data_IF_683351395057
#
_entry.id   IF_683351395057
#
_cell.length_a   1.000
_cell.length_b   1.000
_cell.length_c   1.000
_cell.angle_alpha   90.00
_cell.angle_beta   90.00
_cell.angle_gamma   90.00
#
_symmetry.space_group_name_H-M   'P 1'
#
loop_
_entity.id
_entity.type
_entity.pdbx_description
1 polymer ?
#
# COMPACT_ATOMS: atom_id res chain seq x y z
N UNK A 1 -15.42 27.47 46.88
CA UNK A 1 -14.63 27.32 45.69
C UNK A 1 -14.29 26.20 45.36
N UNK A 2 -15.49 25.70 44.29
CA UNK A 2 -15.94 23.81 43.88
C UNK A 2 -16.06 24.07 42.59
N UNK A 3 -16.32 25.38 41.64
CA UNK A 3 -16.32 25.41 40.41
C UNK A 3 -15.40 25.12 39.89
N UNK A 4 -14.01 25.62 40.15
CA UNK A 4 -13.10 25.89 39.18
C UNK A 4 -12.28 24.52 38.79
N UNK A 5 -12.96 23.53 39.50
CA UNK A 5 -12.09 22.17 39.24
C UNK A 5 -12.41 21.35 38.29
N UNK A 6 -14.47 21.72 37.67
CA UNK A 6 -14.95 20.80 36.96
C UNK A 6 -14.71 21.43 35.52
N UNK A 7 -14.29 23.04 35.55
CA UNK A 7 -13.77 23.52 34.10
C UNK A 7 -12.73 22.72 33.50
N UNK A 8 -11.31 22.22 34.42
CA UNK A 8 -10.52 21.70 34.00
C UNK A 8 -10.37 20.40 33.53
N UNK A 9 -11.41 19.74 34.06
CA UNK A 9 -11.57 18.13 33.31
C UNK A 9 -12.12 18.14 31.85
N UNK A 10 -13.11 19.08 31.43
CA UNK A 10 -13.88 19.74 30.49
C UNK A 10 -12.52 19.84 29.15
N UNK A 11 -11.76 21.00 29.59
CA UNK A 11 -10.46 21.02 28.85
C UNK A 11 -9.80 20.30 27.94
N UNK A 12 -9.31 19.10 29.39
CA UNK A 12 -8.57 17.86 28.69
C UNK A 12 -8.96 16.98 27.62
N UNK A 13 -10.33 16.90 27.77
CA UNK A 13 -11.02 15.95 26.62
C UNK A 13 -10.51 16.29 25.37
N UNK A 14 -10.62 17.73 24.86
CA UNK A 14 -10.42 18.43 24.02
C UNK A 14 -9.16 17.99 23.54
N UNK A 15 -7.61 17.96 23.55
CA UNK A 15 -6.63 18.01 23.13
C UNK A 15 -5.76 16.97 23.04
N UNK A 16 -6.46 15.40 23.03
CA UNK A 16 -5.37 14.64 22.40
C UNK A 16 -6.16 14.14 20.92
N UNK A 17 -5.88 13.83 20.00
CA UNK A 17 -6.48 13.31 17.91
C UNK A 17 -6.62 11.75 19.53
N UNK A 18 -7.83 11.47 19.52
CA UNK A 18 -9.16 10.40 19.71
C UNK A 18 -7.98 9.33 19.60
N UNK A 19 -7.85 8.66 20.97
CA UNK A 19 -7.04 7.36 20.92
C UNK A 19 -7.30 6.61 20.30
N UNK A 20 -8.61 6.35 19.98
CA UNK A 20 -9.81 5.58 18.76
C UNK A 20 -9.30 5.75 17.32
N UNK A 21 -8.57 7.49 17.30
CA UNK A 21 -8.65 7.71 15.85
C UNK A 21 -6.82 7.24 15.30
N UNK A 22 -6.37 7.19 16.06
CA UNK A 22 -4.97 6.86 16.46
C UNK A 22 -4.80 5.47 15.93
N UNK A 23 -5.15 4.37 16.86
CA UNK A 23 -5.54 3.36 16.83
C UNK A 23 -5.98 2.59 15.68
N UNK A 24 -7.36 3.49 14.98
CA UNK A 24 -8.15 3.00 13.62
C UNK A 24 -6.80 3.41 12.12
N UNK A 25 -6.07 4.50 12.73
CA UNK A 25 -4.75 4.60 11.54
C UNK A 25 -3.89 3.40 11.44
N UNK A 26 -3.38 3.41 12.62
CA UNK A 26 -2.30 2.17 12.67
C UNK A 26 -2.61 0.76 12.62
N UNK A 27 -3.78 0.50 12.48
CA UNK A 27 -4.49 -1.23 12.21
C UNK A 27 -4.72 -0.95 10.41
N UNK A 28 -5.22 0.65 9.86
CA UNK A 28 -5.11 0.35 8.56
C UNK A 28 -3.66 0.79 7.73
N UNK A 29 -2.85 1.59 8.66
CA UNK A 29 -1.58 1.10 7.70
C UNK A 29 -0.33 -0.07 8.18
N UNK A 30 -0.83 -1.15 9.44
CA UNK A 30 0.07 -2.08 9.50
C UNK A 30 -0.88 -3.11 8.11
N UNK A 31 -2.31 -2.66 8.56
CA UNK A 31 -2.65 -4.33 7.26
C UNK A 31 -2.58 -3.85 5.70
N UNK A 32 -2.44 -2.60 5.47
CA UNK A 32 -1.66 -2.08 4.20
C UNK A 32 -0.34 -2.36 3.76
N UNK A 33 0.50 -2.54 5.01
CA UNK A 33 1.78 -3.01 4.61
C UNK A 33 1.71 -4.31 4.81
N UNK A 34 1.41 -5.04 4.90
CA UNK A 34 0.85 -6.71 5.49
C UNK A 34 0.41 -7.05 4.02
N UNK A 35 -0.04 -6.06 3.35
CA UNK A 35 -0.64 -6.33 1.66
C UNK A 35 0.31 -6.31 0.43
N UNK A 36 0.87 -5.15 1.03
CA UNK A 36 2.40 -4.61 0.59
C UNK A 36 3.93 -5.69 0.10
N UNK A 37 3.84 -6.24 1.75
CA UNK A 37 4.87 -7.08 1.62
C UNK A 37 4.29 -8.73 1.35
N UNK A 38 3.41 -8.61 0.56
CA UNK A 38 2.82 -9.86 -0.37
C UNK A 38 2.99 -9.51 -1.47
N UNK A 39 2.84 -8.06 -1.93
CA UNK A 39 3.28 -8.34 -3.65
C UNK A 39 4.39 -7.91 -3.56
N UNK A 40 5.35 -7.65 -2.69
CA UNK A 40 6.64 -7.40 -2.47
C UNK A 40 7.12 -8.74 -3.19
N UNK A 41 6.93 -9.76 -2.17
CA UNK A 41 7.06 -11.38 -2.13
C UNK A 41 6.76 -11.59 -3.07
N UNK A 42 5.76 -11.59 -4.35
CA UNK A 42 5.44 -12.11 -5.96
C UNK A 42 6.29 -11.33 -6.54
N UNK A 43 6.03 -10.15 -6.21
CA UNK A 43 7.51 -9.66 -7.60
C UNK A 43 8.72 -10.13 -7.72
N UNK A 44 9.29 -9.75 -6.58
CA UNK A 44 10.48 -10.72 -5.60
C UNK A 44 11.04 -12.21 -6.58
N UNK A 45 9.44 -13.33 -6.48
CA UNK A 45 9.67 -14.23 -6.53
C UNK A 45 9.21 -14.46 -8.50
N UNK A 46 8.43 -13.26 -9.14
CA UNK A 46 8.62 -13.60 -10.56
C UNK A 46 9.79 -13.03 -11.18
N UNK A 47 10.22 -11.99 -10.58
CA UNK A 47 12.06 -11.77 -10.83
C UNK A 47 12.76 -12.76 -10.83
N UNK A 48 12.83 -13.32 -9.79
CA UNK A 48 14.16 -14.65 -9.50
C UNK A 48 13.37 -15.75 -10.81
N UNK A 49 12.52 -16.05 -10.83
CA UNK A 49 12.36 -16.95 -12.53
C UNK A 49 12.41 -16.21 -13.49
N UNK A 50 11.70 -14.92 -13.50
CA UNK A 50 11.68 -13.82 -15.36
C UNK A 50 12.96 -15.07 -16.15
N UNK A 51 14.10 -15.21 -15.85
CA UNK A 51 15.23 -15.70 -16.96
C UNK A 51 14.77 -17.06 -17.35
N UNK A 52 14.38 -17.89 -16.33
CA UNK A 52 14.52 -19.63 -16.27
C UNK A 52 13.27 -20.29 -16.93
N UNK A 53 12.05 -18.85 -16.62
CA UNK A 53 10.44 -19.61 -16.11
C UNK A 53 10.28 -19.98 -17.93
N UNK A 54 9.25 -21.04 -17.67
CA UNK A 54 8.43 -21.77 -18.77
C UNK A 54 7.19 -20.73 -18.91
N UNK A 55 6.51 -20.86 -20.22
CA UNK A 55 5.43 -19.88 -20.35
C UNK A 55 4.51 -20.25 -19.14
N UNK A 56 4.24 -21.27 -18.84
CA UNK A 56 2.86 -21.60 -18.09
C UNK A 56 3.60 -21.06 -16.82
N UNK A 57 4.60 -20.92 -16.28
CA UNK A 57 5.53 -20.30 -15.14
C UNK A 57 4.67 -18.93 -14.94
N UNK A 58 5.64 -17.97 -16.28
CA UNK A 58 5.17 -16.84 -16.33
C UNK A 58 3.73 -16.57 -16.08
N UNK A 59 2.68 -17.44 -16.82
CA UNK A 59 1.53 -16.94 -16.71
C UNK A 59 1.23 -16.99 -14.75
N UNK A 60 1.35 -18.33 -14.62
CA UNK A 60 1.16 -18.43 -13.22
C UNK A 60 1.68 -17.24 -11.87
N UNK A 61 2.76 -16.39 -12.26
CA UNK A 61 3.91 -15.58 -11.63
C UNK A 61 2.33 -14.30 -12.13
N UNK A 62 2.67 -14.02 -12.86
CA UNK A 62 1.88 -12.99 -13.43
C UNK A 62 0.17 -12.75 -12.52
N UNK A 63 -0.32 -13.69 -12.63
CA UNK A 63 -1.45 -13.66 -12.27
C UNK A 63 -1.78 -13.51 -11.00
N UNK A 64 -1.05 -14.48 -10.12
CA UNK A 64 -0.68 -14.15 -8.58
C UNK A 64 0.39 -12.57 -8.42
N UNK A 65 0.96 -12.28 -9.09
CA UNK A 65 0.96 -10.83 -8.93
C UNK A 65 -0.03 -9.98 -9.15
N UNK A 66 -0.73 -9.87 -10.00
CA UNK A 66 -2.22 -9.27 -10.05
C UNK A 66 -3.09 -9.59 -9.09
N UNK A 67 -3.74 -10.81 -8.62
CA UNK A 67 -4.11 -11.24 -7.51
C UNK A 67 -3.98 -10.14 -6.16
N UNK A 68 -2.40 -10.35 -5.81
CA UNK A 68 -1.33 -9.35 -4.88
C UNK A 68 -1.72 -7.89 -5.17
N UNK A 69 -1.93 -7.38 -6.17
CA UNK A 69 -1.94 -6.19 -6.56
C UNK A 69 -3.17 -5.16 -5.87
N UNK A 70 -4.30 -6.44 -6.63
CA UNK A 70 -6.00 -6.00 -6.62
C UNK A 70 -5.95 -6.50 -4.89
N UNK A 71 -5.37 -7.47 -4.22
CA UNK A 71 -5.85 -7.12 -2.77
C UNK A 71 -5.31 -5.87 -1.55
N UNK A 72 -4.31 -6.19 -2.43
CA UNK A 72 -3.92 -4.54 -1.47
C UNK A 72 -4.24 -3.33 -2.08
N UNK A 73 -4.77 -3.38 -3.25
CA UNK A 73 -5.85 -1.70 -3.78
C UNK A 73 -7.24 -2.08 -2.60
N UNK A 74 -7.33 -3.23 -2.75
CA UNK A 74 -8.93 -3.23 -2.03
C UNK A 74 -8.62 -2.95 -0.63
N UNK A 75 -7.57 -3.19 -0.09
CA UNK A 75 -6.89 -3.10 1.83
C UNK A 75 -6.55 -1.76 1.76
N UNK A 76 -6.25 -0.71 0.91
CA UNK A 76 -6.48 0.78 0.51
C UNK A 76 -7.04 1.80 1.21
N UNK A 77 -7.27 2.18 2.27
CA UNK A 77 -7.81 3.04 2.72
C UNK A 77 -8.44 4.41 1.96
N UNK A 78 -9.29 4.57 1.63
CA UNK A 78 -9.91 6.02 0.92
C UNK A 78 -9.23 6.94 1.62
N UNK A 79 -8.65 8.49 0.38
CA UNK A 79 -7.72 9.12 0.49
C UNK A 79 -8.02 10.10 1.22
N UNK A 80 -9.46 10.37 1.27
CA UNK A 80 -10.11 11.46 2.48
C UNK A 80 -10.59 10.96 3.99
N UNK A 81 -10.33 9.31 3.73
CA UNK A 81 -10.45 8.67 5.54
C UNK A 81 -9.26 9.30 6.27
N UNK A 82 -8.21 10.05 5.77
CA UNK A 82 -6.70 10.66 6.22
C UNK A 82 -6.86 11.71 5.99
N UNK A 83 -8.23 12.35 6.06
CA UNK A 83 -8.54 14.04 6.15
C UNK A 83 -7.35 14.63 7.30
N UNK A 84 -6.86 13.54 8.33
CA UNK A 84 -6.13 14.19 9.11
C UNK A 84 -4.30 14.35 9.11
N UNK A 85 -4.44 13.39 7.97
CA UNK A 85 -3.08 13.16 7.05
C UNK A 85 -2.59 13.94 6.70
N UNK A 86 -1.05 14.34 6.73
CA UNK A 86 -0.39 15.11 5.31
C UNK A 86 -0.45 14.98 3.92
N UNK A 87 -1.11 16.53 3.53
CA UNK A 87 -1.06 16.21 1.75
C UNK A 87 -0.01 15.60 1.12
N UNK A 88 1.85 15.47 1.68
CA UNK A 88 2.39 14.25 1.25
C UNK A 88 1.76 12.53 1.39
N UNK A 89 1.60 12.23 2.66
CA UNK A 89 1.16 10.92 2.38
C UNK A 89 -0.33 10.83 1.88
N UNK A 90 -1.41 11.72 1.79
CA UNK A 90 -2.55 11.68 0.73
C UNK A 90 -1.82 11.68 -1.21
N UNK A 91 -0.65 11.74 -1.03
CA UNK A 91 -0.40 12.42 -2.41
C UNK A 91 0.49 11.01 -2.57
N UNK A 92 1.22 10.45 -2.09
CA UNK A 92 2.01 9.02 -2.12
C UNK A 92 0.89 8.05 -1.73
N UNK A 93 -0.24 7.97 -1.34
CA UNK A 93 -1.01 6.76 -1.06
C UNK A 93 -1.64 6.81 -2.56
N UNK A 94 -2.30 8.07 -2.93
CA UNK A 94 -2.92 8.33 -4.28
C UNK A 94 -2.01 7.64 -5.96
N UNK A 95 -0.78 8.15 -5.60
CA UNK A 95 0.33 7.30 -6.05
C UNK A 95 0.88 5.90 -6.34
N UNK A 96 0.04 5.42 -4.69
CA UNK A 96 0.37 3.95 -4.45
C UNK A 96 -0.65 3.29 -5.31
N UNK A 97 -2.04 3.57 -5.26
CA UNK A 97 -3.27 3.00 -5.69
C UNK A 97 -3.16 3.02 -7.24
N UNK A 98 -2.63 4.43 -7.93
CA UNK A 98 -2.49 4.19 -9.56
C UNK A 98 -1.42 3.09 -9.72
N UNK A 99 -0.58 2.86 -8.81
CA UNK A 99 0.60 1.73 -9.37
C UNK A 99 -0.04 0.55 -9.29
N UNK A 100 -0.83 0.18 -8.44
CA UNK A 100 -1.48 -0.77 -8.27
C UNK A 100 -2.34 -1.43 -9.08
N UNK A 101 -3.34 -0.09 -9.21
CA UNK A 101 -4.25 0.07 -10.65
C UNK A 101 -3.46 -1.17 -11.69
N UNK A 102 -2.65 0.19 -12.08
CA UNK A 102 -1.30 -0.32 -13.30
C UNK A 102 -0.90 -1.43 -12.96
N UNK A 103 -0.47 -2.04 -12.21
CA UNK A 103 0.32 -3.63 -11.70
C UNK A 103 -1.12 -4.60 -12.62
N UNK A 104 -1.80 -4.69 -12.39
CA UNK A 104 -3.44 -5.13 -12.48
C UNK A 104 -2.75 -5.57 -13.89
N UNK A 105 -3.19 -4.12 -15.04
CA UNK A 105 -3.20 -4.49 -16.45
C UNK A 105 -1.28 -4.52 -17.31
N UNK A 106 -0.11 -4.72 -16.32
CA UNK A 106 0.93 -4.53 -16.55
C UNK A 106 1.30 -6.02 -16.49
N UNK A 107 0.44 -6.61 -15.47
CA UNK A 107 0.89 -8.57 -15.51
C UNK A 107 -0.31 -9.13 -16.26
N UNK A 108 -1.17 -8.44 -16.74
CA UNK A 108 -2.24 -9.26 -17.42
C UNK A 108 -1.65 -9.65 -18.43
N UNK A 109 -1.85 -11.31 -18.42
CA UNK A 109 -1.35 -12.65 -19.56
C UNK A 109 -2.01 -12.30 -21.05
N UNK A 110 -3.52 -11.91 -20.05
CA UNK A 110 -4.56 -12.28 -21.60
C UNK A 110 -5.10 -13.24 -21.64
N UNK A 111 -5.75 -13.94 -22.85
CA UNK A 111 -6.11 -14.92 -23.52
C UNK A 111 -5.16 -15.90 -23.66
N UNK A 112 -5.45 -17.07 -23.06
CA UNK A 112 -4.31 -17.81 -23.38
C UNK A 112 -2.85 -17.96 -23.24
N UNK A 113 -2.39 -16.51 -22.50
CA UNK A 113 -0.94 -16.50 -22.24
C UNK A 113 -0.74 -15.63 -23.37
N UNK A 114 -1.09 -14.82 -24.56
CA UNK A 114 -0.79 -13.88 -25.55
C UNK A 114 0.33 -13.40 -25.23
N UNK A 115 -0.08 -12.60 -24.34
CA UNK A 115 1.38 -11.48 -23.69
C UNK A 115 2.40 -11.77 -23.18
N UNK A 116 2.59 -13.41 -23.04
CA UNK A 116 4.09 -13.74 -22.28
C UNK A 116 5.01 -13.37 -22.13
N UNK A 117 5.64 -13.08 -23.92
CA UNK A 117 6.84 -12.16 -24.28
C UNK A 117 7.13 -10.98 -23.86
N UNK A 118 5.80 -10.53 -23.81
CA UNK A 118 5.63 -9.27 -23.23
C UNK A 118 6.30 -8.91 -21.80
N UNK A 119 5.40 -9.68 -20.99
CA UNK A 119 5.59 -9.68 -19.80
C UNK A 119 6.97 -10.29 -19.56
N UNK A 120 7.84 -11.35 -19.99
CA UNK A 120 9.10 -11.67 -20.00
C UNK A 120 10.28 -9.77 -20.48
N UNK A 121 10.15 -10.02 -21.50
CA UNK A 121 10.86 -8.25 -21.95
C UNK A 121 10.51 -7.37 -21.26
N UNK A 122 9.39 -6.68 -20.50
CA UNK A 122 9.22 -5.72 -20.25
C UNK A 122 8.80 -5.75 -18.27
N UNK A 123 8.72 -7.01 -17.69
CA UNK A 123 8.49 -6.98 -16.18
C UNK A 123 9.32 -6.64 -15.41
N UNK A 124 10.88 -6.67 -15.90
CA UNK A 124 11.69 -6.03 -14.85
C UNK A 124 11.46 -4.31 -14.80
N UNK A 125 11.42 -4.08 -15.87
CA UNK A 125 11.07 -2.25 -15.48
C UNK A 125 9.66 -2.55 -14.74
N UNK A 126 8.78 -3.02 -15.07
CA UNK A 126 7.08 -2.31 -14.39
C UNK A 126 7.52 -2.97 -13.01
N UNK A 127 8.19 -4.08 -12.78
CA UNK A 127 8.27 -4.44 -10.92
C UNK A 127 9.17 -3.11 -10.30
N UNK A 128 9.88 -2.98 -11.11
CA UNK A 128 11.18 -1.60 -10.50
C UNK A 128 10.33 -0.43 -10.12
N UNK A 129 9.34 -0.34 -11.39
CA UNK A 129 8.16 0.99 -10.93
C UNK A 129 7.29 0.73 -9.94
N UNK A 130 6.79 -0.57 -9.63
CA UNK A 130 5.82 -0.93 -8.51
C UNK A 130 6.75 -0.30 -7.20
N UNK A 131 7.85 -1.48 -7.51
CA UNK A 131 8.60 -1.17 -6.14
C UNK A 131 9.13 0.39 -5.84
N UNK A 132 8.87 1.39 -6.64
CA UNK A 132 9.53 2.49 -6.36
C UNK A 132 8.25 3.10 -5.66
N UNK A 133 6.79 3.13 -6.23
CA UNK A 133 5.46 3.47 -5.52
C UNK A 133 5.50 2.93 -3.98
N UNK A 134 5.75 1.69 -4.19
CA UNK A 134 5.43 0.87 -2.74
C UNK A 134 6.69 1.74 -1.90
N UNK A 135 8.12 1.82 -1.83
CA UNK A 135 8.71 2.31 -1.13
C UNK A 135 8.64 3.76 -0.70
N UNK A 136 8.25 4.60 -1.93
CA UNK A 136 7.97 6.03 -1.52
C UNK A 136 6.46 5.95 -0.61
N UNK A 137 5.33 5.47 -0.84
CA UNK A 137 4.57 5.34 -0.04
C UNK A 137 4.98 4.77 1.78
N UNK A 138 5.35 3.96 1.71
CA UNK A 138 6.24 3.23 3.27
C UNK A 138 6.86 4.11 3.73
N UNK A 139 7.88 5.03 3.10
CA UNK A 139 8.74 6.41 4.11
C UNK A 139 7.40 7.63 4.21
N UNK A 140 6.52 7.61 3.64
CA UNK A 140 5.94 8.56 4.23
C UNK A 140 4.66 8.39 5.30
N UNK A 141 4.34 6.50 4.84
CA UNK A 141 3.70 6.13 5.87
C UNK A 141 4.32 6.43 7.49
N UNK A 142 5.41 5.63 7.74
CA UNK A 142 6.97 5.62 8.75
C UNK A 142 6.40 7.01 9.22
N UNK A 143 6.67 7.63 8.75
CA UNK A 143 7.02 9.87 8.23
C UNK A 143 5.81 10.10 9.63
N UNK A 144 4.75 9.88 9.21
CA UNK A 144 3.11 10.26 9.58
C UNK A 144 3.12 9.54 10.89
N UNK A 145 3.27 8.46 10.99
CA UNK A 145 3.46 7.01 12.45
C UNK A 145 3.61 8.08 13.20
N UNK A 146 5.22 8.35 12.76
CA UNK A 146 6.23 9.05 13.98
C UNK A 146 5.60 10.04 14.49
N UNK A 147 5.26 10.88 13.73
CA UNK A 147 4.66 12.09 13.54
C UNK A 147 3.46 12.34 14.97
N UNK A 148 2.35 11.12 14.62
CA UNK A 148 1.52 10.84 15.03
C UNK A 148 1.24 10.06 16.09
N UNK A 149 2.34 10.11 16.28
CA UNK A 149 2.89 9.53 17.99
C UNK A 149 1.99 7.54 17.63
N UNK A 150 2.19 6.78 16.53
CA UNK A 150 1.44 5.75 16.18
C UNK A 150 2.72 4.82 15.97
N UNK A 151 2.92 3.79 16.58
CA UNK A 151 3.95 2.79 16.67
C UNK A 151 3.67 1.37 15.77
#
# INVERSE_FOLDING_TARGET
MVHSLLVLWAALAAQAPDSATRARYATALRALSDSLSAVEAAAAQFRADLVTASRDLVISRASRLTQRCAGALAGTPPVDSLAAARTGLRRDLATLRAALVRCGRDFDAGPWGARVDSLKAWAPYRLARLGEAVQRYRLAARAFGRRAGIK
#
